data_IF_987221643435
#
_entry.id   IF_987221643435
#
_cell.length_a   1.000
_cell.length_b   1.000
_cell.length_c   1.000
_cell.angle_alpha   90.00
_cell.angle_beta   90.00
_cell.angle_gamma   90.00
#
_symmetry.space_group_name_H-M   'P 1'
#
loop_
_entity.id
_entity.type
_entity.pdbx_description
1 polymer ?
#
# COMPACT_ATOMS: atom_id res chain seq x y z
N UNK A 1 -0.60 37.13 14.91
CA UNK A 1 0.56 37.16 13.46
C UNK A 1 1.81 36.34 13.43
N UNK A 2 2.33 35.46 13.00
CA UNK A 2 3.45 34.54 12.92
C UNK A 2 3.28 33.55 11.74
N UNK A 3 3.82 34.16 10.47
CA UNK A 3 4.83 33.88 9.59
C UNK A 3 4.14 32.54 8.65
N UNK A 4 3.59 32.35 7.55
CA UNK A 4 3.51 31.00 6.79
C UNK A 4 4.72 31.00 6.16
N UNK A 5 5.33 29.63 6.35
CA UNK A 5 6.46 29.19 5.49
C UNK A 5 6.25 28.26 4.49
N UNK A 6 6.33 28.82 3.00
CA UNK A 6 5.60 27.90 1.64
C UNK A 6 7.13 27.05 1.34
N UNK A 7 7.08 25.72 1.81
CA UNK A 7 7.70 24.84 1.02
C UNK A 7 7.17 24.32 -0.14
N UNK A 8 7.77 24.49 -1.45
CA UNK A 8 7.59 24.52 -2.60
C UNK A 8 8.73 23.24 -3.02
N UNK A 9 8.29 22.28 -3.10
CA UNK A 9 8.91 20.74 -3.77
C UNK A 9 8.01 20.60 -4.93
N UNK A 10 9.00 20.94 -6.10
CA UNK A 10 8.59 20.55 -7.42
C UNK A 10 8.87 19.19 -7.32
N UNK A 11 7.80 18.41 -7.67
CA UNK A 11 7.21 17.42 -7.78
C UNK A 11 7.83 16.82 -9.82
N UNK A 12 8.77 15.72 -9.74
CA UNK A 12 9.14 16.16 -10.82
C UNK A 12 8.46 14.39 -11.52
N UNK A 13 7.27 15.07 -12.32
CA UNK A 13 6.00 14.09 -12.87
C UNK A 13 6.91 13.20 -14.23
N UNK A 14 7.54 12.27 -13.87
CA UNK A 14 7.81 11.52 -15.02
C UNK A 14 6.88 10.34 -15.74
N UNK A 15 5.89 10.86 -16.41
CA UNK A 15 4.65 9.75 -16.81
C UNK A 15 5.23 8.97 -18.14
N UNK A 16 5.76 7.58 -18.09
CA UNK A 16 6.22 6.89 -19.14
C UNK A 16 4.74 6.14 -19.42
N UNK A 17 3.89 6.69 -20.79
CA UNK A 17 2.71 5.71 -21.41
C UNK A 17 3.47 4.43 -21.53
N UNK A 18 2.98 2.72 -21.50
CA UNK A 18 3.39 1.91 -21.85
C UNK A 18 2.51 0.67 -21.29
N UNK A 19 2.24 0.01 -22.25
CA UNK A 19 1.04 -1.39 -22.01
C UNK A 19 1.00 -2.51 -20.76
N UNK A 20 -0.37 -1.77 -20.74
CA UNK A 20 -0.64 -2.47 -18.97
C UNK A 20 -0.87 -3.92 -19.04
N UNK A 21 0.33 -4.31 -18.57
CA UNK A 21 0.23 -6.01 -17.45
C UNK A 21 0.82 -5.88 -16.34
N UNK A 22 0.08 -6.31 -15.78
CA UNK A 22 0.34 -5.83 -14.32
C UNK A 22 1.14 -5.24 -13.88
N UNK A 23 1.10 -3.89 -13.67
CA UNK A 23 1.90 -2.90 -13.42
C UNK A 23 2.58 -2.78 -12.03
N UNK A 24 3.48 -3.17 -11.74
CA UNK A 24 4.35 -2.71 -10.46
C UNK A 24 4.33 -1.22 -10.11
N UNK A 25 3.11 -0.72 -8.99
CA UNK A 25 2.61 0.59 -8.97
C UNK A 25 3.81 0.50 -7.63
N UNK A 26 4.16 2.02 -6.94
CA UNK A 26 4.74 2.56 -6.27
C UNK A 26 4.39 4.00 -6.11
N UNK A 27 3.87 4.28 -4.70
CA UNK A 27 3.24 5.24 -3.92
C UNK A 27 3.95 6.13 -2.72
N UNK A 28 4.03 7.00 -2.66
CA UNK A 28 4.69 7.63 -1.76
C UNK A 28 3.59 8.61 -1.43
N UNK A 29 3.68 9.23 0.20
CA UNK A 29 2.12 10.13 0.68
C UNK A 29 2.56 10.65 1.99
N UNK A 30 2.58 11.81 2.09
CA UNK A 30 3.00 12.49 3.45
C UNK A 30 1.93 13.27 3.88
N UNK A 31 1.41 13.37 5.00
CA UNK A 31 0.03 14.22 5.84
C UNK A 31 0.65 15.11 6.88
N UNK A 32 0.49 16.04 6.94
CA UNK A 32 0.86 17.17 7.92
C UNK A 32 -0.70 17.09 9.06
N UNK A 33 -0.47 17.13 10.07
CA UNK A 33 -1.13 17.20 11.59
C UNK A 33 -1.16 18.20 12.68
N UNK A 34 -1.37 18.94 13.13
CA UNK A 34 -1.20 18.98 14.78
C UNK A 34 -0.33 18.53 15.69
N UNK A 35 -0.14 17.19 15.64
CA UNK A 35 0.85 15.92 16.05
C UNK A 35 1.95 16.00 15.13
N UNK A 36 1.85 17.12 14.48
CA UNK A 36 3.37 16.47 13.41
C UNK A 36 2.98 16.00 11.97
N UNK A 37 4.25 15.35 11.31
CA UNK A 37 4.02 15.25 9.87
C UNK A 37 4.19 13.74 9.49
N UNK A 38 3.06 12.82 9.50
CA UNK A 38 2.95 11.16 9.24
C UNK A 38 3.08 11.27 7.20
N UNK A 39 3.96 9.84 6.87
CA UNK A 39 4.34 9.01 5.91
C UNK A 39 3.88 7.66 5.60
N UNK A 40 3.42 7.73 4.29
CA UNK A 40 3.31 6.31 3.94
C UNK A 40 3.84 6.04 2.70
N UNK A 41 4.28 4.44 2.56
CA UNK A 41 4.70 3.70 0.74
C UNK A 41 3.79 3.01 0.89
N UNK A 42 3.56 2.88 -0.28
CA UNK A 42 2.40 1.17 -0.48
C UNK A 42 2.78 0.98 -2.10
N UNK A 43 3.54 -0.25 -2.04
CA UNK A 43 3.94 -0.91 -3.35
C UNK A 43 2.87 -2.18 -3.98
N UNK A 44 2.67 -2.16 -4.69
CA UNK A 44 2.15 -3.46 -5.25
C UNK A 44 3.14 -3.54 -6.60
N UNK A 45 2.35 -5.24 -7.12
CA UNK A 45 3.09 -5.89 -7.86
C UNK A 45 2.01 -7.13 -8.78
N UNK A 46 1.82 -7.46 -9.70
CA UNK A 46 1.07 -8.26 -10.17
C UNK A 46 1.98 -9.08 -11.12
N UNK A 47 2.28 -10.18 -11.32
CA UNK A 47 2.43 -11.74 -12.09
C UNK A 47 1.97 -12.81 -12.02
N UNK A 48 1.99 -13.24 -13.08
CA UNK A 48 1.15 -14.80 -13.30
C UNK A 48 -0.21 -15.01 -12.49
N UNK A 49 -0.88 -14.16 -12.27
CA UNK A 49 -2.12 -14.79 -11.55
C UNK A 49 -1.79 -14.07 -10.26
N UNK A 50 -0.92 -13.55 -9.75
CA UNK A 50 -0.63 -13.45 -8.67
C UNK A 50 -0.25 -11.71 -8.25
N UNK A 51 -0.86 -10.89 -7.28
CA UNK A 51 -0.77 -9.59 -6.45
C UNK A 51 0.04 -9.55 -5.35
N UNK A 52 1.07 -9.36 -5.80
CA UNK A 52 1.54 -8.79 -3.97
C UNK A 52 1.49 -7.22 -3.48
N UNK A 53 1.45 -6.72 -2.25
CA UNK A 53 0.92 -5.42 -1.96
C UNK A 53 2.44 -5.50 -0.70
N UNK A 54 2.80 -4.06 -0.61
CA UNK A 54 3.10 -3.85 0.76
C UNK A 54 3.07 -2.41 1.18
N UNK A 55 2.92 -1.89 2.32
CA UNK A 55 2.87 -0.64 3.19
C UNK A 55 3.38 -0.57 4.35
N UNK A 56 3.93 0.64 3.86
CA UNK A 56 4.60 0.90 5.50
C UNK A 56 3.60 2.34 6.18
N UNK A 57 3.29 2.98 6.89
CA UNK A 57 2.88 4.23 7.60
C UNK A 57 3.06 4.33 8.50
N UNK A 58 4.20 5.43 8.58
CA UNK A 58 4.66 6.06 9.83
C UNK A 58 4.05 7.39 10.43
N UNK A 59 3.92 7.15 11.80
CA UNK A 59 2.79 8.44 11.92
C UNK A 59 4.17 9.31 12.74
N UNK A 60 4.04 10.92 13.05
CA UNK A 60 4.39 12.10 12.96
C UNK A 60 5.58 11.86 14.40
N UNK A 61 5.35 10.88 15.40
CA UNK A 61 5.99 9.88 16.41
C UNK A 61 7.23 9.01 15.93
N UNK A 62 7.32 8.94 14.58
CA UNK A 62 8.26 7.80 14.46
C UNK A 62 7.31 6.41 14.46
N UNK A 63 6.63 5.78 14.87
CA UNK A 63 6.10 4.55 15.08
C UNK A 63 5.57 3.86 13.58
N UNK A 64 5.84 3.06 13.17
CA UNK A 64 5.45 2.81 12.17
C UNK A 64 4.74 1.60 11.95
N UNK A 65 3.99 1.10 11.16
CA UNK A 65 2.69 0.24 10.84
C UNK A 65 3.44 -0.64 9.41
N UNK A 66 3.43 -1.95 9.31
CA UNK A 66 3.76 -2.39 8.16
C UNK A 66 2.57 -3.60 7.66
N UNK A 67 2.30 -3.27 6.76
CA UNK A 67 1.34 -3.84 5.91
C UNK A 67 1.85 -5.08 4.30
N UNK A 68 1.57 -6.37 4.59
CA UNK A 68 2.13 -7.12 3.81
C UNK A 68 1.19 -8.19 3.59
N UNK A 69 0.85 -8.38 1.73
CA UNK A 69 -0.14 -9.65 1.55
C UNK A 69 -0.23 -10.08 -0.18
N UNK A 70 -0.82 -11.04 -0.38
CA UNK A 70 -0.67 -11.10 -1.77
C UNK A 70 -2.52 -11.90 -1.86
N UNK A 71 -2.67 -12.25 -3.15
CA UNK A 71 -3.84 -12.44 -3.69
C UNK A 71 -3.34 -13.43 -5.24
N UNK A 72 -3.85 -14.80 -5.17
CA UNK A 72 -3.39 -15.14 -6.19
C UNK A 72 -4.54 -15.83 -7.09
N UNK A 73 -4.61 -15.70 -8.11
CA UNK A 73 -6.24 -16.00 -8.98
C UNK A 73 -5.75 -18.16 -8.69
N UNK A 74 -6.54 -18.48 -8.18
CA UNK A 74 -6.30 -20.44 -8.15
C UNK A 74 -7.25 -21.04 -9.39
N UNK A 75 -8.07 -20.56 -9.91
CA UNK A 75 -9.27 -21.02 -10.91
C UNK A 75 -9.80 -19.52 -11.69
N UNK A 76 -11.04 -19.34 -12.44
CA UNK A 76 -11.75 -18.70 -13.07
C UNK A 76 -12.30 -18.26 -11.80
N UNK A 77 -12.69 -17.53 -11.45
CA UNK A 77 -13.29 -16.57 -10.34
C UNK A 77 -13.60 -17.65 -8.69
N UNK A 78 -12.14 -18.11 -8.53
CA UNK A 78 -11.47 -18.21 -7.52
C UNK A 78 -9.70 -17.47 -6.93
N UNK A 79 -9.95 -17.21 -5.63
CA UNK A 79 -8.80 -16.60 -4.93
C UNK A 79 -8.37 -16.83 -3.33
N UNK A 80 -7.18 -17.69 -3.86
CA UNK A 80 -6.53 -17.18 -2.22
C UNK A 80 -5.65 -15.87 -2.05
N UNK A 81 -5.77 -15.85 -0.69
CA UNK A 81 -5.14 -14.55 -0.53
C UNK A 81 -4.77 -14.91 1.26
N UNK A 82 -3.28 -14.29 1.33
CA UNK A 82 -2.66 -14.00 2.75
C UNK A 82 -2.23 -12.56 2.95
N UNK A 83 -1.93 -12.35 4.38
CA UNK A 83 -1.76 -10.86 4.56
C UNK A 83 -1.29 -10.94 5.94
N UNK A 84 -0.28 -9.91 6.43
CA UNK A 84 0.03 -9.26 8.01
C UNK A 84 0.60 -8.41 7.88
N UNK A 85 -0.18 -7.78 9.08
CA UNK A 85 0.13 -6.59 9.48
C UNK A 85 0.99 -6.52 10.98
N UNK A 86 1.97 -5.58 10.96
CA UNK A 86 3.15 -5.58 12.02
C UNK A 86 2.76 -3.90 12.42
N UNK A 87 2.38 -3.97 14.11
CA UNK A 87 2.29 -3.08 14.65
C UNK A 87 3.59 -2.63 14.75
N UNK A 88 3.59 -1.13 15.51
CA UNK A 88 4.73 -0.61 16.14
C UNK A 88 5.34 -1.22 17.10
N UNK A 89 4.65 -2.19 17.85
CA UNK A 89 5.49 -2.52 18.81
C UNK A 89 5.81 -4.21 18.46
N UNK A 90 5.99 -4.37 17.20
CA UNK A 90 6.41 -5.26 16.73
C UNK A 90 5.36 -6.71 16.61
N UNK A 91 4.71 -6.82 16.94
CA UNK A 91 3.25 -7.81 17.12
C UNK A 91 2.65 -7.63 15.73
N UNK A 92 2.45 -9.34 15.24
CA UNK A 92 2.01 -9.07 13.57
C UNK A 92 0.61 -10.29 13.74
N UNK A 93 0.01 -9.81 13.47
CA UNK A 93 -1.87 -10.19 13.00
C UNK A 93 -1.08 -10.68 11.61
N UNK A 94 -1.57 -12.24 11.46
CA UNK A 94 -1.85 -12.42 9.69
C UNK A 94 -2.88 -13.21 9.91
N UNK A 95 -3.68 -13.15 8.50
CA UNK A 95 -4.77 -13.67 8.12
C UNK A 95 -4.57 -14.25 6.67
N UNK A 96 -5.58 -15.23 6.39
CA UNK A 96 -5.42 -16.30 5.28
C UNK A 96 -7.01 -16.68 4.74
N UNK A 97 -7.03 -16.88 3.62
CA UNK A 97 -8.03 -17.41 3.18
C UNK A 97 -8.42 -17.94 1.84
N UNK A 98 -9.13 -18.09 0.92
CA UNK A 98 -9.89 -18.53 -0.36
C UNK A 98 -11.26 -17.44 -0.34
N UNK A 99 -12.01 -17.29 -1.78
CA UNK A 99 -13.03 -16.65 -1.98
C UNK A 99 -13.43 -16.89 -2.93
N UNK A 100 -14.52 -17.15 -3.36
CA UNK A 100 -15.13 -17.82 -4.65
C UNK A 100 -16.26 -16.31 -5.15
N UNK A 101 -15.89 -16.04 -6.26
CA UNK A 101 -16.96 -14.83 -7.08
C UNK A 101 -17.56 -15.74 -7.51
N UNK A 102 -18.68 -15.88 -7.29
CA UNK A 102 -20.64 -16.14 -7.89
C UNK A 102 -20.81 -14.89 -8.02
N UNK A 103 -20.34 -14.25 -9.51
CA UNK A 103 -21.58 -13.38 -10.59
C UNK A 103 -23.25 -13.83 -9.94
N UNK A 104 -23.64 -12.95 -8.52
CA UNK A 104 -25.01 -13.10 -8.39
C UNK A 104 -25.08 -12.79 -6.77
N UNK A 105 -24.25 -11.62 -6.39
CA UNK A 105 -24.65 -11.34 -5.11
C UNK A 105 -23.86 -9.70 -5.59
#
# INVERSE_FOLDING_TARGET
MKNLSLVSLAGLSLVLAGVVDAQAFSRQSSWSSQRGTGSASVGASCAAGTCSRSAVRTGAYGRSVTNSGSVTRTAPGQYSYSGATTGPNGNTRTRSGSVVITNGQ
#
